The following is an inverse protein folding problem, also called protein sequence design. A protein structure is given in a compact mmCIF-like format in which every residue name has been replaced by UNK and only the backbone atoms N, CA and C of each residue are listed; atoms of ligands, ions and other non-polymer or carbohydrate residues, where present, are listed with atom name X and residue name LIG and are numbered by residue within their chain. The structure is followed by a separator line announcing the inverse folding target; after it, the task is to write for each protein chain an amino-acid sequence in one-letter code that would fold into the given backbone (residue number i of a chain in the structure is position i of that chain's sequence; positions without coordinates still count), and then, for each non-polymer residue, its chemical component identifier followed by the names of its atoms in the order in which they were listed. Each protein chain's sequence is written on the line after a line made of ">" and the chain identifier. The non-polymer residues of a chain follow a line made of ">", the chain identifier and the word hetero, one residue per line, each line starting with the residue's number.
data_IF_358125621958
#
_entry.id   IF_358125621958
#
_cell.length_a   1.000
_cell.length_b   1.000
_cell.length_c   1.000
_cell.angle_alpha   90.00
_cell.angle_beta   90.00
_cell.angle_gamma   90.00
#
_symmetry.space_group_name_H-M   'P 1'
#
loop_
_entity.id
_entity.type
_entity.pdbx_description
1 polymer ?
#
# COMPACT_ATOMS: atom_id res chain seq x y z
N UNK A 1 -14.43 -15.26 -6.86
CA UNK A 1 -13.09 -15.39 -5.95
C UNK A 1 -12.63 -16.87 -6.14
N UNK A 2 -13.54 -18.11 -6.16
CA UNK A 2 -13.72 -19.14 -6.28
C UNK A 2 -13.54 -19.64 -7.95
N UNK A 3 -13.84 -18.16 -8.84
CA UNK A 3 -14.12 -19.21 -10.45
C UNK A 3 -12.36 -19.08 -10.84
N UNK A 4 -11.58 -19.14 -10.20
CA UNK A 4 -10.01 -19.19 -10.88
C UNK A 4 -9.89 -20.78 -10.33
N UNK A 5 -9.80 -20.57 -9.18
CA UNK A 5 -9.38 -21.67 -8.83
C UNK A 5 -10.70 -23.23 -9.24
N UNK A 6 -11.92 -22.93 -9.03
CA UNK A 6 -12.94 -23.93 -9.83
C UNK A 6 -12.51 -24.42 -11.40
N UNK A 7 -11.78 -23.76 -11.90
CA UNK A 7 -11.46 -23.48 -13.28
C UNK A 7 -10.17 -24.15 -14.02
N UNK A 8 -9.18 -24.49 -12.37
CA UNK A 8 -7.93 -24.37 -12.59
C UNK A 8 -7.49 -23.40 -13.59
N UNK A 9 -7.40 -22.57 -13.28
CA UNK A 9 -7.03 -21.40 -13.90
C UNK A 9 -5.50 -20.52 -13.70
N UNK A 10 -4.87 -19.84 -14.65
CA UNK A 10 -3.32 -18.65 -13.92
C UNK A 10 -4.00 -18.47 -12.66
N UNK A 11 -3.21 -17.99 -11.68
CA UNK A 11 -3.36 -16.60 -10.70
C UNK A 11 -3.39 -15.67 -11.94
N UNK A 12 -3.05 -15.40 -12.80
CA UNK A 12 -3.02 -14.01 -13.25
C UNK A 12 -4.43 -13.43 -13.74
N UNK A 13 -5.30 -14.81 -14.18
CA UNK A 13 -6.53 -14.58 -14.61
C UNK A 13 -7.74 -14.14 -13.47
N UNK A 14 -6.47 -13.97 -11.87
CA UNK A 14 -8.07 -13.66 -10.95
C UNK A 14 -8.02 -11.99 -11.71
N UNK A 15 -9.14 -11.23 -11.36
CA UNK A 15 -9.56 -9.74 -11.10
C UNK A 15 -8.80 -9.29 -9.91
N UNK A 16 -8.04 -8.78 -9.78
CA UNK A 16 -7.45 -8.24 -8.76
C UNK A 16 -7.99 -6.76 -8.28
N UNK A 17 -8.62 -5.92 -9.57
CA UNK A 17 -9.02 -5.22 -9.18
C UNK A 17 -10.55 -5.09 -8.73
N UNK A 18 -11.09 -5.99 -8.96
CA UNK A 18 -12.85 -6.07 -8.20
C UNK A 18 -12.32 -6.89 -6.81
N UNK A 19 -11.05 -7.17 -6.59
CA UNK A 19 -10.88 -7.84 -5.33
C UNK A 19 -10.20 -6.81 -4.25
N UNK A 20 -9.80 -6.44 -4.83
CA UNK A 20 -9.58 -4.45 -3.96
C UNK A 20 -10.40 -4.22 -3.75
N UNK A 21 -11.38 -3.69 -4.42
CA UNK A 21 -12.77 -3.08 -4.44
C UNK A 21 -13.94 -3.53 -3.24
N UNK A 22 -13.97 -4.99 -3.28
CA UNK A 22 -14.50 -5.73 -2.57
C UNK A 22 -13.82 -5.95 -1.14
N UNK A 23 -12.19 -6.18 -1.34
CA UNK A 23 -11.60 -5.72 0.52
C UNK A 23 -12.57 -4.08 0.78
N UNK A 24 -12.38 -3.05 -0.12
CA UNK A 24 -12.36 -1.72 0.28
C UNK A 24 -13.85 -1.03 1.16
N UNK A 25 -14.77 -2.54 0.12
CA UNK A 25 -16.12 -1.95 0.58
C UNK A 25 -16.59 -2.86 2.06
N UNK A 26 -16.16 -4.15 1.97
CA UNK A 26 -16.39 -4.74 3.71
C UNK A 26 -15.58 -3.64 4.62
N UNK A 27 -14.43 -3.24 4.30
CA UNK A 27 -13.77 -2.17 5.38
C UNK A 27 -14.95 -1.13 5.56
N UNK A 28 -15.41 -0.47 4.62
CA UNK A 28 -16.56 1.07 4.64
C UNK A 28 -17.84 -0.10 5.67
N UNK A 29 -18.19 -1.54 5.61
CA UNK A 29 -19.11 -1.92 6.17
C UNK A 29 -19.10 -2.67 7.86
N UNK A 30 -17.41 -2.11 7.92
CA UNK A 30 -17.31 -2.45 8.91
C UNK A 30 -17.16 -4.34 9.72
N UNK A 31 -17.13 -4.60 8.57
CA UNK A 31 -16.52 -6.34 8.33
C UNK A 31 -15.24 -6.51 7.96
N UNK A 32 -14.69 -6.27 9.38
CA UNK A 32 -13.47 -6.25 9.12
C UNK A 32 -12.62 -7.80 8.73
N UNK A 33 -13.21 -8.83 9.59
CA UNK A 33 -12.51 -9.83 9.17
C UNK A 33 -13.05 -10.57 7.80
N UNK A 34 -13.86 -10.37 6.85
CA UNK A 34 -14.34 -10.43 5.94
C UNK A 34 -12.99 -9.92 5.12
N UNK A 35 -13.03 -8.40 5.43
CA UNK A 35 -12.14 -7.65 4.13
C UNK A 35 -10.74 -8.73 4.38
N UNK A 36 -10.01 -8.98 6.14
CA UNK A 36 -8.79 -9.61 6.22
C UNK A 36 -9.28 -10.69 5.44
N UNK A 37 -9.90 -11.63 5.00
CA UNK A 37 -10.11 -13.31 4.32
C UNK A 37 -9.94 -12.51 2.98
N UNK A 38 -10.58 -11.57 2.48
CA UNK A 38 -10.44 -11.47 0.86
C UNK A 38 -8.67 -10.64 0.77
N UNK A 39 -7.89 -9.96 2.20
CA UNK A 39 -6.50 -9.96 1.54
C UNK A 39 -5.84 -11.11 1.58
N UNK A 40 -6.11 -11.79 2.88
CA UNK A 40 -5.35 -13.04 2.65
C UNK A 40 -5.17 -13.77 1.58
N UNK A 41 -6.42 -13.69 0.40
CA UNK A 41 -6.24 -14.12 -0.75
C UNK A 41 -5.23 -13.57 -1.73
N UNK A 42 -5.05 -12.41 -1.69
CA UNK A 42 -4.38 -11.65 -2.57
C UNK A 42 -2.85 -11.89 -1.86
N UNK A 43 -2.15 -11.92 -0.92
CA UNK A 43 -0.92 -12.43 0.14
C UNK A 43 -0.70 -13.84 -0.60
N UNK A 44 -1.81 -14.88 -0.58
CA UNK A 44 -1.62 -16.65 -1.48
C UNK A 44 -1.34 -16.07 -2.69
N UNK A 45 -1.67 -15.65 -3.27
CA UNK A 45 -1.67 -15.42 -4.69
C UNK A 45 -0.18 -14.48 -4.94
N UNK A 46 0.29 -13.67 -4.13
CA UNK A 46 1.71 -13.24 -4.68
C UNK A 46 2.78 -14.15 -4.13
N UNK A 47 1.75 -15.12 -3.56
CA UNK A 47 3.69 -15.89 -2.50
C UNK A 47 3.42 -16.83 -3.45
N UNK A 48 2.22 -17.33 -4.00
CA UNK A 48 2.15 -18.37 -5.29
C UNK A 48 3.12 -17.88 -6.81
N UNK A 49 2.37 -16.92 -7.00
CA UNK A 49 3.30 -16.21 -8.10
C UNK A 49 4.40 -15.90 -8.05
N UNK A 50 5.04 -15.49 -6.58
CA UNK A 50 6.46 -15.69 -6.65
C UNK A 50 7.41 -16.80 -7.25
N UNK A 51 6.95 -18.11 -6.71
CA UNK A 51 7.23 -19.31 -6.59
C UNK A 51 7.42 -19.76 -8.07
N UNK A 52 6.53 -19.38 -8.31
CA UNK A 52 5.66 -20.17 -10.04
C UNK A 52 6.33 -18.83 -11.12
N UNK A 53 7.36 -18.02 -10.49
CA UNK A 53 7.76 -16.61 -11.75
C UNK A 53 6.77 -16.11 -12.81
N UNK A 54 5.47 -16.63 -12.23
CA UNK A 54 4.27 -16.06 -12.87
C UNK A 54 4.52 -14.43 -12.99
N UNK A 55 3.68 -13.72 -13.93
CA UNK A 55 3.20 -12.31 -13.73
C UNK A 55 2.35 -11.67 -12.56
N UNK A 56 2.91 -11.02 -11.54
CA UNK A 56 2.30 -10.80 -10.08
C UNK A 56 1.45 -9.41 -10.68
N UNK A 57 0.53 -9.78 -11.02
CA UNK A 57 -0.45 -8.38 -11.22
C UNK A 57 -1.50 -8.53 -9.78
N UNK A 58 -0.83 -9.50 -8.55
CA UNK A 58 -1.19 -9.67 -7.53
C UNK A 58 -0.40 -8.08 -6.61
N UNK A 59 0.98 -8.13 -7.01
CA UNK A 59 1.54 -7.15 -6.07
C UNK A 59 1.78 -5.92 -6.42
N UNK A 60 0.60 -4.85 -7.60
CA UNK A 60 0.17 -3.85 -8.16
C UNK A 60 -1.00 -3.74 -7.19
N UNK A 61 -2.06 -4.50 -6.61
CA UNK A 61 -3.17 -3.77 -5.75
C UNK A 61 -2.74 -4.33 -4.15
N UNK A 62 -1.14 -5.13 -3.92
CA UNK A 62 -1.08 -5.23 -2.75
C UNK A 62 -0.86 -3.65 -1.88
N UNK A 63 -0.47 -3.28 -1.89
CA UNK A 63 -0.12 -1.82 -1.11
C UNK A 63 -1.44 -1.16 -0.86
N UNK A 64 -2.24 -0.98 -1.75
CA UNK A 64 -3.70 -0.80 -1.85
C UNK A 64 -4.14 -1.16 -0.68
N UNK A 65 -4.45 -2.33 -0.72
CA UNK A 65 -5.10 -2.99 -0.14
C UNK A 65 -4.52 -3.15 1.54
N UNK A 66 -3.17 -2.80 1.54
CA UNK A 66 -2.82 -2.83 2.99
C UNK A 66 -3.07 -1.24 3.69
N UNK A 67 -3.12 -0.30 2.72
CA UNK A 67 -3.40 1.37 3.12
C UNK A 67 -4.62 1.44 3.29
N UNK A 68 -5.50 0.99 2.60
CA UNK A 68 -6.85 0.70 3.00
C UNK A 68 -7.33 -0.09 4.39
N UNK A 69 -6.35 -1.23 4.62
CA UNK A 69 -6.67 -1.50 6.09
C UNK A 69 -6.14 -0.77 7.31
N UNK A 70 -5.24 -0.57 7.27
CA UNK A 70 -4.84 0.07 8.78
C UNK A 70 -5.08 1.75 8.43
N UNK A 71 -5.74 1.94 7.62
CA UNK A 71 -6.44 3.89 7.21
C UNK A 71 -7.76 3.26 7.62
N UNK A 72 -8.69 2.72 7.25
CA UNK A 72 -10.33 2.59 7.56
C UNK A 72 -10.24 1.65 8.69
N UNK A 73 -9.11 0.93 9.43
CA UNK A 73 -9.51 0.15 11.21
C UNK A 73 -9.04 0.86 11.79
N UNK A 74 -8.32 2.37 11.33
CA UNK A 74 -7.17 3.01 12.75
C UNK A 74 -6.02 2.03 13.35
N UNK A 75 -5.83 0.87 13.18
CA UNK A 75 -5.02 -0.10 13.28
C UNK A 75 -3.69 0.08 12.69
N UNK A 76 -2.97 1.10 13.26
CA UNK A 76 -1.44 1.36 12.60
C UNK A 76 -0.29 -0.07 12.52
N UNK A 77 -0.86 -0.75 13.97
CA UNK A 77 0.39 -1.96 13.93
C UNK A 77 0.04 -3.23 12.98
N UNK A 78 -0.65 -3.02 12.33
CA UNK A 78 -1.61 -4.39 11.59
C UNK A 78 -0.23 -4.05 10.06
N UNK A 79 0.38 -3.86 9.87
CA UNK A 79 1.50 -3.38 8.80
C UNK A 79 2.24 -4.62 9.04
N UNK A 80 2.66 -4.81 10.54
CA UNK A 80 3.75 -6.09 10.83
C UNK A 80 3.42 -7.42 10.53
N UNK A 81 1.85 -7.35 10.64
CA UNK A 81 1.07 -8.74 10.31
C UNK A 81 1.45 -8.77 8.89
N UNK A 82 1.16 -7.98 8.16
CA UNK A 82 1.22 -7.39 6.47
C UNK A 82 2.33 -8.11 5.72
N UNK A 83 3.16 -8.30 6.20
CA UNK A 83 4.77 -8.32 5.59
C UNK A 83 4.24 -9.07 4.19
N UNK A 84 5.01 -7.84 2.90
CA UNK A 84 5.00 -9.08 1.63
C UNK A 84 5.63 -10.01 2.02
N UNK A 85 5.14 -11.42 0.92
CA UNK A 85 5.72 -12.72 0.62
C UNK A 85 7.45 -12.47 0.41
N UNK A 86 8.36 -13.05 1.07
CA UNK A 86 9.69 -13.46 1.17
C UNK A 86 9.72 -13.48 -0.27
N UNK A 87 10.67 -12.87 -1.29
CA UNK A 87 11.24 -12.38 -2.75
C UNK A 87 10.34 -11.83 -2.87
N UNK A 88 9.40 -11.38 -2.99
CA UNK A 88 9.28 -10.16 -3.66
C UNK A 88 9.89 -8.56 -4.27
N UNK A 89 9.48 -8.44 -5.40
CA UNK A 89 10.59 -7.47 -5.72
C UNK A 89 9.53 -6.18 -6.92
N UNK A 90 9.10 -5.34 -6.13
CA UNK A 90 7.99 -4.67 -6.32
C UNK A 90 8.57 -3.69 -7.69
N UNK A 91 7.97 -3.33 -8.73
CA UNK A 91 8.31 -2.46 -9.99
C UNK A 91 7.99 -1.03 -9.07
N UNK A 92 8.78 -0.20 -9.06
CA UNK A 92 8.88 1.40 -9.18
C UNK A 92 7.62 2.09 -8.38
N UNK A 93 6.25 1.86 -9.04
CA UNK A 93 5.26 2.69 -8.62
C UNK A 93 4.52 1.66 -7.28
N UNK A 94 4.69 0.35 -7.74
CA UNK A 94 4.43 -0.50 -6.05
C UNK A 94 5.21 -1.02 -5.20
N UNK A 95 6.71 -0.27 -5.47
CA UNK A 95 7.46 -0.02 -4.28
C UNK A 95 6.80 1.65 -3.54
N UNK A 96 6.52 2.04 -4.93
CA UNK A 96 6.31 3.39 -3.57
C UNK A 96 5.24 3.43 -2.90
N UNK A 97 4.05 3.06 -3.40
CA UNK A 97 2.66 2.60 -2.64
C UNK A 97 3.09 1.90 -1.41
N UNK A 98 3.75 0.80 -1.27
CA UNK A 98 4.18 0.26 -0.17
C UNK A 98 5.18 1.08 0.86
N UNK A 99 5.44 1.76 0.60
CA UNK A 99 6.84 3.15 0.96
C UNK A 99 5.90 3.82 1.42
N UNK A 100 4.62 4.45 0.42
CA UNK A 100 4.10 5.51 1.66
C UNK A 100 3.05 4.36 2.62
N UNK A 101 2.82 3.57 2.01
CA UNK A 101 1.93 2.57 3.68
C UNK A 101 2.44 2.60 4.57
N UNK A 102 4.01 1.57 4.50
CA UNK A 102 4.76 1.91 6.05
C UNK A 102 5.16 3.04 6.10
N UNK A 103 5.37 4.13 5.58
CA UNK A 103 6.13 6.01 6.43
C UNK A 103 4.78 6.52 7.24
N UNK A 104 3.51 5.91 6.29
CA UNK A 104 2.50 6.38 6.69
C UNK A 104 1.79 5.75 8.12
N UNK A 105 1.88 4.69 8.61
CA UNK A 105 1.78 3.86 9.53
C UNK A 105 2.95 3.81 10.49
N UNK A 106 4.30 4.16 10.41
CA UNK A 106 5.24 3.89 11.55
C UNK A 106 5.12 5.72 11.99
N UNK A 107 4.67 6.55 11.13
CA UNK A 107 4.59 8.23 11.77
C UNK A 107 3.16 7.90 12.09
N UNK A 108 2.00 7.79 12.24
CA UNK A 108 0.83 7.69 13.00
C UNK A 108 1.55 6.46 14.38
N UNK A 109 2.36 5.84 14.54
CA UNK A 109 2.76 5.25 15.46
C UNK A 109 3.53 5.98 16.33
N UNK A 110 3.79 7.22 15.57
CA UNK A 110 5.25 7.76 16.22
C UNK A 110 6.57 7.46 15.88
N UNK A 111 6.62 6.59 15.22
CA UNK A 111 7.78 6.25 14.79
C UNK A 111 9.07 6.84 13.88
N UNK A 112 9.15 8.18 14.20
CA UNK A 112 9.49 8.72 13.25
C UNK A 112 10.55 8.82 12.21
N UNK A 113 11.37 8.41 12.93
CA UNK A 113 12.77 8.06 11.89
C UNK A 113 12.66 6.97 10.81
N UNK A 114 11.67 6.05 11.49
CA UNK A 114 11.54 4.90 10.77
C UNK A 114 10.66 5.84 9.29
N UNK A 115 9.60 6.13 9.70
CA UNK A 115 8.22 6.93 8.50
C UNK A 115 9.36 8.18 7.30
N UNK A 116 10.58 8.38 8.34
CA UNK A 116 11.41 9.45 7.01
C UNK A 116 12.55 8.54 6.49
N UNK A 117 13.01 7.38 6.93
CA UNK A 117 13.34 6.29 5.80
C UNK A 117 12.87 5.89 5.01
N UNK A 118 11.37 5.85 5.06
CA UNK A 118 10.22 5.64 4.41
C UNK A 118 10.10 6.77 2.94
N UNK A 119 9.83 7.61 3.83
CA UNK A 119 9.64 9.11 3.01
C UNK A 119 11.24 9.19 1.82
N UNK A 120 12.07 9.20 1.93
CA UNK A 120 13.18 9.41 1.70
C UNK A 120 13.27 8.15 0.63
N UNK A 121 13.15 6.87 0.70
CA UNK A 121 13.01 6.50 -0.17
C UNK A 121 11.87 6.37 -1.25
N UNK A 122 10.53 7.42 -1.33
CA UNK A 122 9.29 7.33 -1.99
C UNK A 122 10.42 8.68 -2.55
N UNK A 123 10.63 9.62 -2.02
CA UNK A 123 11.26 10.71 -2.93
C UNK A 123 12.48 10.29 -3.78
N UNK A 124 13.14 9.50 -3.76
CA UNK A 124 13.88 9.15 -4.71
C UNK A 124 13.53 8.12 -5.75
N UNK A 125 12.23 7.50 -5.68
CA UNK A 125 11.81 6.72 -6.75
C UNK A 125 10.93 7.92 -7.39
N UNK A 126 10.10 9.08 -6.80
CA UNK A 126 9.77 10.36 -7.46
C UNK A 126 10.59 10.82 -8.65
N UNK A 127 11.90 10.95 -7.95
CA UNK A 127 13.15 11.75 -8.36
C UNK A 127 13.52 10.79 -9.91
N UNK A 128 13.50 9.50 -9.77
CA UNK A 128 13.31 8.48 -10.81
C UNK A 128 12.70 8.20 -11.81
N UNK A 129 11.15 8.88 -11.79
CA UNK A 129 9.90 8.66 -12.38
C UNK A 129 9.95 9.79 -13.01
N UNK A 130 10.71 11.13 -12.32
CA UNK A 130 10.80 12.41 -13.20
C UNK A 130 11.53 12.41 -14.22
N UNK A 131 12.74 11.51 -14.65
CA UNK A 131 13.56 11.70 -15.78
C UNK A 131 13.13 10.83 -16.50
N UNK A 132 11.73 9.97 -15.92
CA UNK A 132 11.46 9.39 -17.08
C UNK A 132 9.88 9.46 -17.71
N UNK A 133 9.94 10.86 -17.52
CA UNK A 133 8.19 12.20 -17.66
C UNK A 133 7.47 11.07 -17.45
N UNK A 134 7.26 10.31 -16.35
CA UNK A 134 6.00 9.33 -15.83
C UNK A 134 5.05 10.87 -14.68
N UNK A 135 5.22 11.82 -15.57
CA UNK A 135 3.97 12.67 -15.10
C UNK A 135 2.86 12.52 -14.11
N UNK A 136 1.52 11.82 -14.33
CA UNK A 136 0.55 11.63 -13.82
C UNK A 136 1.32 10.89 -12.59
N UNK A 137 2.29 9.95 -12.78
CA UNK A 137 3.22 9.15 -11.01
C UNK A 137 3.14 10.38 -10.31
N UNK A 138 4.43 11.59 -10.92
CA UNK A 138 4.68 12.02 -9.87
C UNK A 138 3.74 12.88 -9.05
N UNK A 139 2.89 13.38 -9.75
CA UNK A 139 1.88 14.05 -8.72
C UNK A 139 1.19 12.85 -7.49
N UNK A 140 0.82 11.78 -8.04
CA UNK A 140 0.66 10.57 -6.97
C UNK A 140 1.67 10.65 -5.87
N UNK A 141 2.46 10.06 -6.51
CA UNK A 141 3.94 10.51 -5.62
C UNK A 141 4.22 11.73 -4.31
N UNK A 142 3.75 12.92 -5.00
CA UNK A 142 3.85 14.41 -4.21
C UNK A 142 2.40 13.85 -2.83
N UNK A 143 1.52 13.75 -3.51
CA UNK A 143 0.62 13.82 -2.45
C UNK A 143 1.07 12.63 -0.81
N UNK A 144 1.56 11.15 -1.21
CA UNK A 144 1.47 10.40 -0.76
C UNK A 144 3.30 10.83 -0.14
N UNK A 145 3.78 11.66 -0.59
CA UNK A 145 5.03 12.21 0.60
C UNK A 145 4.56 13.45 1.49
N UNK A 146 4.01 14.08 0.74
CA UNK A 146 2.73 14.89 1.95
C UNK A 146 2.06 14.47 3.14
N UNK A 147 1.29 13.53 2.89
CA UNK A 147 0.76 12.51 3.71
C UNK A 147 1.42 12.47 4.69
N UNK A 148 2.68 11.59 4.35
CA UNK A 148 3.67 11.12 5.26
C UNK A 148 3.85 12.07 6.62
N UNK A 149 4.23 13.66 5.47
CA UNK A 149 5.30 14.48 6.46
C UNK A 149 3.69 15.19 7.12
N UNK A 150 2.89 14.79 6.99
CA UNK A 150 1.48 15.27 7.49
C UNK A 150 1.30 14.69 8.57
N UNK A 151 1.66 13.60 8.50
CA UNK A 151 1.14 12.74 10.15
C UNK A 151 2.24 12.79 10.60
N UNK A 152 3.11 12.73 10.28
CA UNK A 152 4.91 12.96 11.04
C UNK A 152 4.52 14.76 11.87
N UNK A 153 4.11 15.26 11.36
CA UNK A 153 3.90 17.11 11.94
C UNK A 153 2.22 16.78 12.75
N UNK A 154 1.28 15.88 13.00
CA UNK A 154 0.39 15.68 13.85
C UNK A 154 1.34 15.15 14.84
N UNK A 155 1.68 13.95 14.48
CA UNK A 155 1.96 13.20 15.97
C UNK A 155 3.14 14.04 16.91
N UNK A 156 4.11 14.79 15.86
CA UNK A 156 4.62 16.17 16.75
C UNK A 156 4.24 16.84 17.47
N UNK A 157 2.17 17.13 17.65
CA UNK A 157 1.99 18.01 17.43
C UNK A 157 2.20 19.68 17.01
N UNK A 158 2.52 19.44 15.91
CA UNK A 158 2.56 20.57 15.19
C UNK A 158 1.86 21.15 14.38
N UNK A 159 0.38 21.22 14.78
CA UNK A 159 -0.73 21.36 14.22
C UNK A 159 -0.75 22.25 13.33
N UNK A 160 0.05 23.19 13.06
CA UNK A 160 0.09 24.69 12.17
C UNK A 160 1.26 24.02 10.50
N UNK A 161 1.98 23.12 11.16
CA UNK A 161 2.68 22.86 9.78
C UNK A 161 2.12 21.89 9.59
N UNK A 162 1.26 20.96 9.96
CA UNK A 162 0.28 19.69 9.46
C UNK A 162 -1.01 20.85 8.40
N UNK A 163 -1.74 21.23 9.07
CA UNK A 163 -2.56 22.14 8.63
C UNK A 163 -2.02 22.60 6.40
N UNK A 164 -0.75 23.50 6.99
CA UNK A 164 0.18 23.71 5.82
C UNK A 164 0.44 22.89 4.84
N UNK A 165 0.95 21.40 5.24
CA UNK A 165 1.17 20.75 4.27
C UNK A 165 0.12 19.99 3.48
N UNK A 166 -1.09 19.88 4.35
CA UNK A 166 -2.51 19.31 4.11
C UNK A 166 -2.97 20.00 2.30
N UNK A 167 -2.62 21.28 2.66
CA UNK A 167 -3.02 22.11 1.62
C UNK A 167 -2.68 22.84 0.58
N UNK A 168 -1.75 21.84 0.27
CA UNK A 168 -0.36 21.73 -1.03
C UNK A 168 -1.01 20.86 -2.09
#
# INVERSE_FOLDING_TARGET
>A
VDWVEKKNLPLSNRDYHSLQWLHYYLLQQGLIDQAASIFAIQQKDMAEGIKTRSNLRAGKYYYRMLAASFIETENWEIIDDFSPPNGWKPKSFSEAGYRFALGFSTAMQGKIEEANKHLLKLKAIRKKDFKKNYYKRIEYLKVWELEIQTAIKLYQNDFAAAIKLAKQ
#
